data_IF_490941835889
#
_entry.id   IF_490941835889
#
_cell.length_a   1.000
_cell.length_b   1.000
_cell.length_c   1.000
_cell.angle_alpha   90.00
_cell.angle_beta   90.00
_cell.angle_gamma   90.00
#
_symmetry.space_group_name_H-M   'P 1'
#
loop_
_entity.id
_entity.type
_entity.pdbx_description
1 polymer ?
#
# COMPACT_ATOMS: atom_id res chain seq x y z
N UNK A 1 23.74 29.05 5.24
CA UNK A 1 23.88 29.67 6.56
C UNK A 1 24.04 28.46 7.21
N UNK A 2 25.22 28.67 7.85
CA UNK A 2 25.58 27.63 8.79
C UNK A 2 24.60 27.63 10.43
N UNK A 3 24.02 26.41 10.16
CA UNK A 3 22.68 26.37 11.22
C UNK A 3 23.84 25.54 13.17
N UNK A 4 24.80 24.87 12.50
CA UNK A 4 25.55 24.69 13.80
C UNK A 4 26.24 25.69 14.51
N UNK A 5 26.63 26.89 13.75
CA UNK A 5 27.19 27.68 14.18
C UNK A 5 26.39 28.62 14.74
N UNK A 6 25.54 28.37 14.99
CA UNK A 6 24.26 29.31 15.87
C UNK A 6 23.83 28.30 17.07
N UNK A 7 24.22 26.97 17.35
CA UNK A 7 23.83 26.21 18.43
C UNK A 7 23.06 25.32 18.23
N UNK A 8 22.65 25.36 17.02
CA UNK A 8 21.34 24.00 16.76
C UNK A 8 21.65 22.79 16.79
N UNK A 9 20.87 22.16 17.26
CA UNK A 9 21.29 20.51 17.30
C UNK A 9 20.94 19.55 16.31
N UNK A 10 22.04 19.46 15.32
CA UNK A 10 21.84 18.62 14.24
C UNK A 10 21.62 17.33 14.41
N UNK A 11 20.52 16.52 14.30
CA UNK A 11 20.81 14.72 14.46
C UNK A 11 22.53 14.20 13.71
N UNK A 12 22.76 13.01 15.35
CA UNK A 12 24.26 12.88 14.89
C UNK A 12 24.14 11.73 14.39
N UNK A 13 23.05 10.71 14.76
CA UNK A 13 22.53 9.16 14.79
C UNK A 13 21.13 9.46 13.84
N UNK A 14 21.21 8.54 12.98
CA UNK A 14 19.71 8.42 12.15
C UNK A 14 20.15 6.70 11.66
N UNK A 15 19.25 6.09 12.84
CA UNK A 15 19.60 4.50 13.32
C UNK A 15 18.30 3.36 13.35
N UNK A 16 18.39 2.36 11.85
CA UNK A 16 17.33 1.76 11.84
C UNK A 16 17.42 0.63 12.99
N UNK A 17 16.52 0.85 14.47
CA UNK A 17 16.67 -0.29 15.26
C UNK A 17 16.75 -1.73 14.81
N UNK A 18 18.11 -2.47 14.92
CA UNK A 18 18.31 -3.37 13.85
C UNK A 18 17.62 -4.71 14.68
N UNK A 19 17.21 -4.49 16.12
CA UNK A 19 17.08 -5.99 16.75
C UNK A 19 15.34 -5.78 16.51
N UNK A 20 14.29 -4.87 15.85
CA UNK A 20 12.69 -4.82 16.00
C UNK A 20 12.77 -4.55 14.50
N UNK A 21 13.57 -4.61 13.81
CA UNK A 21 13.57 -5.03 12.10
C UNK A 21 12.94 -5.73 11.40
N UNK A 22 11.73 -5.80 10.67
CA UNK A 22 11.47 -6.66 10.13
C UNK A 22 10.44 -6.38 8.57
N UNK A 23 10.61 -7.61 7.59
CA UNK A 23 10.06 -7.03 6.37
C UNK A 23 8.70 -6.29 6.62
N UNK A 24 8.02 -6.28 7.68
CA UNK A 24 6.68 -5.33 8.02
C UNK A 24 6.76 -4.21 8.78
N UNK A 25 8.01 -4.44 9.22
CA UNK A 25 8.03 -3.53 10.77
C UNK A 25 9.45 -2.33 10.54
N UNK A 26 9.63 -1.42 10.80
CA UNK A 26 11.26 -0.61 11.04
C UNK A 26 10.68 0.34 12.16
N UNK A 27 12.04 0.49 12.72
CA UNK A 27 11.62 1.87 13.97
C UNK A 27 12.96 2.48 13.48
N UNK A 28 12.74 3.72 13.89
CA UNK A 28 13.82 4.75 13.25
C UNK A 28 14.16 6.04 14.37
N UNK A 29 15.35 5.83 14.87
CA UNK A 29 15.56 6.19 16.35
C UNK A 29 16.84 8.26 15.78
N UNK A 30 16.26 8.54 15.86
CA UNK A 30 16.64 9.82 15.43
C UNK A 30 17.38 11.14 16.99
N UNK A 31 18.35 11.40 16.47
CA UNK A 31 19.29 11.73 18.11
C UNK A 31 20.69 12.26 17.87
N UNK A 32 20.75 13.41 18.67
CA UNK A 32 19.94 14.02 19.58
C UNK A 32 18.88 15.14 18.78
N UNK A 33 17.89 15.82 19.24
CA UNK A 33 17.29 16.76 18.32
C UNK A 33 16.84 18.06 18.93
N UNK A 34 16.99 19.32 18.64
CA UNK A 34 16.60 20.41 19.50
C UNK A 34 15.35 20.35 19.72
N UNK A 35 15.07 20.54 21.06
CA UNK A 35 14.00 20.92 21.90
C UNK A 35 12.32 21.20 20.96
N UNK A 36 11.54 20.50 21.15
CA UNK A 36 10.68 20.76 20.10
C UNK A 36 10.65 20.25 18.40
N UNK A 37 11.75 20.01 17.89
CA UNK A 37 11.66 19.47 16.83
C UNK A 37 11.31 18.11 16.42
N UNK A 38 10.99 17.00 17.47
CA UNK A 38 10.48 16.10 17.59
C UNK A 38 9.26 16.07 16.88
N UNK A 39 8.33 16.64 17.17
CA UNK A 39 7.18 16.73 17.09
C UNK A 39 7.02 16.77 15.82
N UNK A 40 7.63 18.25 15.19
CA UNK A 40 7.46 19.02 13.82
C UNK A 40 7.48 17.92 12.64
N UNK A 41 9.60 17.37 13.22
CA UNK A 41 10.01 16.11 12.02
C UNK A 41 9.23 14.57 11.86
N UNK A 42 8.17 14.33 13.01
CA UNK A 42 7.68 13.54 13.21
C UNK A 42 6.25 13.04 12.73
N UNK A 43 5.56 14.43 12.54
CA UNK A 43 4.30 14.59 11.63
C UNK A 43 4.74 14.73 10.40
N UNK A 44 5.47 15.64 10.01
CA UNK A 44 6.88 15.69 8.56
C UNK A 44 6.66 14.23 8.10
N UNK A 45 7.71 13.18 8.61
CA UNK A 45 8.15 11.89 8.23
C UNK A 45 6.77 11.25 8.14
N UNK A 46 5.76 11.24 8.97
CA UNK A 46 4.41 10.35 9.14
C UNK A 46 3.86 11.04 7.52
N UNK A 47 3.67 12.25 7.36
CA UNK A 47 2.87 12.44 6.25
C UNK A 47 3.48 12.05 5.14
N UNK A 48 4.83 12.50 4.98
CA UNK A 48 4.96 12.01 3.86
C UNK A 48 5.33 10.56 3.46
N UNK A 49 5.66 9.72 4.89
CA UNK A 49 5.48 8.35 4.44
C UNK A 49 4.28 8.05 3.69
N UNK A 50 2.84 8.52 4.63
CA UNK A 50 2.04 7.90 4.15
C UNK A 50 1.44 8.10 3.03
N UNK A 51 1.85 9.64 2.15
CA UNK A 51 1.21 10.19 1.42
C UNK A 51 2.27 10.27 0.12
N UNK A 52 3.49 10.30 0.39
CA UNK A 52 4.15 10.36 -1.08
C UNK A 52 4.79 8.91 -1.33
N UNK A 53 4.82 8.21 -0.94
CA UNK A 53 5.26 7.19 -1.82
C UNK A 53 4.79 6.07 -2.16
N UNK A 54 5.09 5.85 -3.45
CA UNK A 54 4.32 5.10 -4.83
C UNK A 54 4.05 3.44 -4.40
N UNK A 55 3.51 3.23 -5.04
CA UNK A 55 2.75 1.81 -4.91
C UNK A 55 1.62 1.65 -5.55
N UNK A 56 1.51 0.00 -5.97
CA UNK A 56 0.56 -0.78 -7.32
C UNK A 56 -0.81 -0.85 -5.98
N UNK A 57 -2.24 -0.10 -6.58
CA UNK A 57 -3.13 -1.02 -6.02
C UNK A 57 -4.26 -1.12 -7.46
N UNK A 58 -5.58 -1.55 -6.73
CA UNK A 58 -6.80 -2.04 -7.44
C UNK A 58 -7.58 -0.86 -7.86
N UNK A 59 -7.51 0.04 -8.74
CA UNK A 59 -8.81 0.83 -9.16
C UNK A 59 -10.09 0.39 -9.82
N UNK A 60 -10.45 -0.70 -10.55
CA UNK A 60 -11.24 -1.01 -11.22
C UNK A 60 -11.34 -2.95 -10.93
N UNK A 61 -12.88 -3.16 -11.10
CA UNK A 61 -13.33 -4.71 -10.95
C UNK A 61 -14.21 -4.83 -11.93
N UNK A 62 -13.53 -5.68 -13.24
CA UNK A 62 -15.36 -5.97 -14.01
C UNK A 62 -15.12 -7.37 -13.60
N UNK A 63 -16.45 -8.11 -13.66
CA UNK A 63 -16.73 -9.53 -13.28
C UNK A 63 -17.59 -9.22 -14.63
N UNK A 64 -17.49 -10.66 -15.40
CA UNK A 64 -18.92 -11.31 -16.27
C UNK A 64 -20.03 -11.28 -15.96
N UNK A 65 -21.22 -10.86 -16.29
CA UNK A 65 -22.68 -10.85 -15.93
C UNK A 65 -22.70 -9.86 -14.66
N UNK A 66 -22.01 -9.14 -13.91
CA UNK A 66 -21.93 -8.43 -12.93
C UNK A 66 -22.11 -6.64 -13.78
N UNK A 67 -23.00 -5.72 -13.38
CA UNK A 67 -23.51 -4.26 -13.88
C UNK A 67 -22.77 -3.74 -12.37
N UNK A 68 -22.91 -4.04 -10.94
CA UNK A 68 -22.57 -2.96 -9.93
C UNK A 68 -22.30 -4.00 -8.86
N UNK A 69 -22.03 -3.15 -7.93
CA UNK A 69 -21.42 -3.75 -6.31
C UNK A 69 -22.56 -4.77 -5.55
N UNK A 70 -23.29 -4.33 -6.29
CA UNK A 70 -25.01 -5.28 -4.94
C UNK A 70 -25.39 -6.42 -5.77
N UNK A 71 -24.84 -7.03 -6.54
CA UNK A 71 -24.60 -7.99 -7.45
C UNK A 71 -24.77 -9.12 -6.17
N UNK A 72 -25.13 -10.33 -7.00
CA UNK A 72 -24.82 -11.58 -6.82
C UNK A 72 -24.63 -12.99 -7.34
N UNK A 73 -23.73 -13.63 -7.49
CA UNK A 73 -22.96 -14.24 -8.69
C UNK A 73 -23.45 -15.66 -8.42
N UNK A 74 -24.29 -16.31 -9.50
CA UNK A 74 -24.60 -17.70 -8.46
C UNK A 74 -23.81 -18.66 -9.07
N UNK A 75 -23.50 -19.79 -7.53
CA UNK A 75 -22.68 -20.36 -7.18
C UNK A 75 -21.24 -19.43 -6.66
N UNK A 76 -21.10 -18.96 -6.58
CA UNK A 76 -20.56 -18.16 -5.94
C UNK A 76 -21.07 -17.93 -4.41
N UNK A 77 -20.29 -18.28 -3.25
CA UNK A 77 -20.32 -17.97 -1.55
C UNK A 77 -20.73 -16.46 -1.42
N UNK A 78 -19.59 -15.85 -1.87
CA UNK A 78 -19.40 -14.24 -1.79
C UNK A 78 -20.61 -13.39 -2.36
N UNK A 79 -20.83 -12.19 -1.90
CA UNK A 79 -21.40 -11.23 -3.08
C UNK A 79 -20.15 -10.72 -3.27
N UNK A 80 -20.61 -9.94 -4.32
CA UNK A 80 -19.81 -8.65 -5.39
C UNK A 80 -19.04 -7.78 -3.86
N UNK A 81 -19.86 -7.14 -3.46
CA UNK A 81 -18.92 -6.75 -2.02
C UNK A 81 -18.11 -7.02 -1.24
N UNK A 82 -18.14 -8.31 -0.93
CA UNK A 82 -17.61 -9.13 -0.18
C UNK A 82 -16.11 -9.47 -1.35
N UNK A 83 -15.91 -9.84 -2.17
CA UNK A 83 -15.42 -10.00 -3.56
C UNK A 83 -14.19 -8.87 -3.32
N UNK A 84 -15.01 -7.33 -3.89
CA UNK A 84 -14.30 -6.42 -3.71
C UNK A 84 -13.28 -5.79 -2.72
N UNK A 85 -13.80 -6.21 -1.20
CA UNK A 85 -13.27 -6.12 0.13
C UNK A 85 -12.20 -6.46 -0.34
N UNK A 86 -12.19 -8.30 -0.56
CA UNK A 86 -11.01 -9.20 -0.53
C UNK A 86 -10.18 -8.78 -1.50
N UNK A 87 -10.39 -8.41 -2.60
CA UNK A 87 -9.46 -8.00 -3.93
C UNK A 87 -9.09 -6.79 -3.64
N UNK A 88 -9.71 -5.81 -2.63
CA UNK A 88 -9.09 -4.55 -2.14
C UNK A 88 -7.56 -4.77 -1.19
N UNK A 89 -7.34 -5.92 -0.46
CA UNK A 89 -6.32 -6.94 -0.12
C UNK A 89 -5.18 -7.26 -0.43
N UNK A 90 -5.60 -7.44 -1.67
CA UNK A 90 -4.56 -7.85 -2.87
C UNK A 90 -3.09 -6.80 -2.78
N UNK A 91 -2.00 -7.30 -2.75
CA UNK A 91 -0.90 -6.02 -3.18
C UNK A 91 -0.46 -6.83 -4.16
N UNK A 92 0.20 -5.74 -5.18
CA UNK A 92 0.54 -5.72 -6.50
C UNK A 92 1.81 -5.14 -6.42
N UNK A 93 2.68 -5.58 -7.60
CA UNK A 93 3.91 -4.40 -7.75
C UNK A 93 3.99 -4.68 -9.11
N UNK A 94 3.76 -3.27 -9.53
CA UNK A 94 3.97 -2.66 -10.98
C UNK A 94 5.17 -2.38 -11.96
N UNK A 95 5.72 -2.80 -13.06
CA UNK A 95 6.73 -2.69 -13.21
C UNK A 95 6.84 -1.76 -14.41
N UNK A 96 5.36 -1.22 -14.74
CA UNK A 96 4.82 -0.37 -15.68
C UNK A 96 4.18 0.95 -15.25
N UNK A 97 4.13 2.11 -15.68
CA UNK A 97 3.30 3.22 -15.42
C UNK A 97 2.10 2.75 -16.13
N UNK A 98 0.82 3.48 -15.92
CA UNK A 98 -0.68 3.26 -16.16
C UNK A 98 -1.18 2.34 -15.55
N UNK A 99 -2.51 2.06 -16.31
CA UNK A 99 -3.48 1.21 -16.25
C UNK A 99 -3.16 -0.11 -16.64
N UNK A 100 -2.85 -1.41 -15.95
CA UNK A 100 -2.78 -3.11 -16.41
C UNK A 100 -4.37 -3.65 -15.85
N UNK A 101 -4.54 -4.47 -16.64
CA UNK A 101 -5.52 -5.58 -16.31
C UNK A 101 -4.89 -6.74 -16.11
N UNK A 102 -5.45 -7.26 -14.77
CA UNK A 102 -5.12 -8.92 -15.05
C UNK A 102 -6.48 -9.53 -14.77
N UNK A 103 -6.36 -11.05 -14.91
CA UNK A 103 -7.44 -11.61 -15.32
C UNK A 103 -7.45 -12.90 -14.32
N UNK A 104 -8.76 -13.25 -13.89
CA UNK A 104 -8.89 -14.33 -13.02
C UNK A 104 -10.21 -15.19 -14.29
N UNK A 105 -9.53 -16.33 -14.42
CA UNK A 105 -10.78 -17.27 -15.08
C UNK A 105 -10.79 -18.54 -14.41
N UNK A 106 -11.48 -18.80 -13.29
CA UNK A 106 -11.72 -20.05 -12.68
C UNK A 106 -13.33 -20.88 -13.12
N UNK A 107 -13.25 -22.45 -12.61
CA UNK A 107 -14.21 -23.32 -12.96
C UNK A 107 -14.10 -23.74 -11.44
N UNK A 108 -15.23 -23.57 -10.97
CA UNK A 108 -15.95 -24.46 -9.70
C UNK A 108 -15.82 -25.91 -9.79
N UNK A 109 -15.59 -27.09 -8.89
CA UNK A 109 -15.96 -26.11 -7.26
C UNK A 109 -13.83 -25.64 -7.02
N UNK A 110 -13.86 -24.47 -6.73
CA UNK A 110 -12.56 -24.15 -6.50
C UNK A 110 -12.36 -22.92 -5.89
N UNK A 111 -11.52 -22.42 -4.86
CA UNK A 111 -11.19 -21.28 -3.95
C UNK A 111 -10.47 -20.43 -4.56
N UNK A 112 -10.81 -18.98 -4.84
CA UNK A 112 -10.48 -18.14 -5.60
C UNK A 112 -9.30 -17.62 -4.99
N UNK A 113 -7.98 -17.63 -4.53
CA UNK A 113 -6.97 -16.80 -4.42
C UNK A 113 -5.87 -15.95 -5.56
N UNK A 114 -5.08 -15.10 -4.60
CA UNK A 114 -3.95 -14.46 -5.10
C UNK A 114 -3.56 -15.07 -6.44
N UNK A 115 -3.14 -16.19 -6.24
CA UNK A 115 -2.27 -17.34 -6.87
C UNK A 115 -3.18 -17.64 -8.53
N UNK A 116 -4.25 -17.41 -8.76
CA UNK A 116 -5.37 -17.86 -9.31
C UNK A 116 -5.26 -16.38 -10.54
N UNK A 117 -4.59 -15.81 -10.08
CA UNK A 117 -4.18 -14.06 -10.54
C UNK A 117 -3.23 -14.62 -12.16
N UNK A 118 -4.15 -14.19 -13.26
CA UNK A 118 -3.09 -14.27 -14.48
C UNK A 118 -2.41 -13.09 -14.79
N UNK A 119 -1.18 -12.82 -14.74
CA UNK A 119 -0.69 -11.86 -15.29
C UNK A 119 0.53 -11.83 -16.77
N UNK A 120 0.67 -10.66 -17.30
CA UNK A 120 1.29 -10.44 -18.21
C UNK A 120 3.19 -10.37 -18.30
N UNK A 121 3.31 -10.36 -16.83
CA UNK A 121 4.45 -10.40 -16.50
C UNK A 121 4.87 -8.61 -15.83
N UNK A 122 4.10 -7.74 -16.74
CA UNK A 122 4.05 -6.22 -16.37
C UNK A 122 3.70 -5.87 -14.87
N UNK A 123 2.57 -6.96 -13.85
CA UNK A 123 2.42 -6.62 -12.85
C UNK A 123 2.62 -8.22 -11.90
N UNK A 124 3.50 -7.91 -10.82
CA UNK A 124 3.29 -9.08 -9.83
C UNK A 124 2.40 -8.87 -8.83
N UNK A 125 1.67 -10.26 -8.17
CA UNK A 125 0.74 -10.65 -7.41
C UNK A 125 1.53 -11.00 -6.22
N UNK A 126 1.44 -10.22 -5.27
CA UNK A 126 2.51 -10.20 -3.75
C UNK A 126 2.14 -11.19 -2.92
N UNK A 127 0.84 -11.00 -3.02
CA UNK A 127 -0.20 -11.89 -2.08
C UNK A 127 -1.21 -13.02 -2.43
N UNK A 128 -0.47 -14.31 -2.84
CA UNK A 128 -0.91 -15.21 -3.77
C UNK A 128 -1.75 -15.95 -2.71
N UNK A 129 -1.81 -15.97 -1.01
CA UNK A 129 -2.77 -16.81 -0.51
C UNK A 129 -3.23 -16.11 0.00
N UNK A 130 -4.07 -14.63 -0.71
CA UNK A 130 -5.32 -13.99 0.06
C UNK A 130 -6.32 -14.43 -0.83
N UNK A 131 -7.02 -14.84 -0.14
CA UNK A 131 -8.40 -15.13 -0.47
C UNK A 131 -9.15 -14.05 -1.35
N UNK A 132 -10.27 -14.19 -2.05
CA UNK A 132 -10.89 -13.91 -3.21
C UNK A 132 -12.20 -14.35 -2.75
N UNK A 133 -12.61 -15.24 -2.97
CA UNK A 133 -14.36 -16.05 -3.24
C UNK A 133 -14.04 -17.00 -3.57
N UNK A 134 -15.25 -18.01 -2.75
CA UNK A 134 -15.74 -19.88 -3.49
C UNK A 134 -16.72 -19.48 -4.81
N UNK A 135 -16.00 -20.61 -5.07
CA UNK A 135 -16.78 -21.03 -6.23
C UNK A 135 -17.21 -22.38 -5.99
N UNK A 136 -18.83 -22.57 -6.48
CA UNK A 136 -19.60 -24.13 -6.56
C UNK A 136 -19.39 -24.91 -7.91
N UNK A 137 -19.43 -26.12 -7.33
CA UNK A 137 -19.76 -26.94 -8.73
C UNK A 137 -20.49 -26.46 -9.98
N UNK A 138 -19.93 -26.45 -11.19
CA UNK A 138 -20.60 -26.11 -12.19
C UNK A 138 -20.49 -24.47 -12.33
N UNK A 139 -20.35 -23.77 -11.80
CA UNK A 139 -20.17 -22.08 -11.73
C UNK A 139 -18.69 -21.88 -12.40
N UNK A 140 -18.41 -20.91 -13.03
CA UNK A 140 -17.47 -20.58 -13.90
C UNK A 140 -17.79 -18.51 -13.21
N UNK A 141 -16.47 -18.23 -12.90
CA UNK A 141 -16.16 -16.66 -12.79
C UNK A 141 -14.85 -16.31 -13.61
N UNK A 142 -15.36 -15.21 -14.07
CA UNK A 142 -14.32 -14.38 -15.00
C UNK A 142 -14.48 -13.32 -14.30
N UNK A 143 -13.58 -12.71 -14.10
CA UNK A 143 -12.81 -11.34 -13.78
C UNK A 143 -11.58 -10.53 -13.98
N UNK A 144 -11.66 -9.17 -14.31
CA UNK A 144 -10.65 -8.42 -14.92
C UNK A 144 -10.29 -7.59 -13.65
N UNK A 145 -9.18 -7.50 -13.28
CA UNK A 145 -8.57 -6.71 -12.21
C UNK A 145 -7.84 -5.71 -12.61
N UNK A 146 -7.99 -4.11 -12.84
CA UNK A 146 -7.58 -3.24 -13.23
C UNK A 146 -6.78 -2.87 -12.00
N UNK A 147 -5.38 -2.56 -12.55
CA UNK A 147 -4.36 -2.30 -11.85
C UNK A 147 -3.47 -1.26 -11.98
N UNK A 148 -3.24 0.33 -10.92
CA UNK A 148 -2.30 1.44 -11.41
C UNK A 148 -1.25 1.43 -10.20
N UNK A 149 -0.58 2.42 -10.86
CA UNK A 149 0.68 2.82 -9.82
C UNK A 149 0.34 4.48 -9.52
N UNK A 150 0.28 4.87 -8.49
CA UNK A 150 0.22 5.74 -7.52
C UNK A 150 0.77 6.36 -6.29
N UNK A 151 -0.04 7.23 -6.12
CA UNK A 151 0.74 7.78 -4.41
C UNK A 151 -0.99 7.94 -3.98
N UNK A 152 -0.46 8.10 -2.51
CA UNK A 152 -2.08 8.06 -1.63
C UNK A 152 -2.71 7.67 -1.65
N UNK A 153 -3.78 8.25 -1.59
CA UNK A 153 -5.27 7.45 -1.95
C UNK A 153 -6.06 8.23 -2.40
N UNK A 154 -6.67 7.67 -3.83
CA UNK A 154 -7.90 7.96 -4.55
C UNK A 154 -9.31 7.26 -4.25
N UNK A 155 -10.17 8.26 -4.51
CA UNK A 155 -11.24 7.72 -4.15
C UNK A 155 -12.08 7.06 -5.87
N UNK A 156 -12.92 6.44 -5.28
CA UNK A 156 -13.64 5.84 -6.27
C UNK A 156 -14.18 6.95 -7.52
N UNK A 157 -14.37 7.89 -7.50
CA UNK A 157 -14.67 9.16 -8.72
C UNK A 157 -13.33 9.00 -9.55
N UNK A 158 -12.24 9.08 -8.60
CA UNK A 158 -11.09 9.58 -9.80
C UNK A 158 -10.59 8.52 -10.38
N UNK A 159 -10.70 7.08 -10.40
CA UNK A 159 -10.32 6.35 -10.96
C UNK A 159 -11.46 5.63 -12.44
N UNK A 160 -12.29 6.21 -11.95
CA UNK A 160 -13.64 6.11 -13.25
C UNK A 160 -13.34 7.07 -14.31
N UNK A 161 -13.74 6.35 -15.34
CA UNK A 161 -13.56 6.67 -16.65
C UNK A 161 -14.38 7.23 -17.50
N UNK A 162 -14.68 8.78 -17.54
CA UNK A 162 -15.53 9.29 -18.20
C UNK A 162 -16.03 8.51 -19.38
N UNK A 163 -15.46 7.85 -20.14
CA UNK A 163 -15.99 7.33 -21.25
C UNK A 163 -15.61 5.56 -21.30
N UNK A 164 -15.22 5.27 -20.10
CA UNK A 164 -14.94 4.09 -19.70
C UNK A 164 -16.60 3.08 -19.93
N UNK A 165 -16.05 1.48 -19.95
CA UNK A 165 -17.31 0.41 -19.86
C UNK A 165 -17.73 0.67 -18.86
N UNK A 166 -19.41 0.12 -18.94
CA UNK A 166 -20.56 0.65 -18.20
C UNK A 166 -20.16 -0.58 -17.09
N UNK A 167 -19.59 -2.13 -17.38
CA UNK A 167 -18.94 -2.82 -16.22
C UNK A 167 -17.89 -2.89 -15.77
N UNK A 168 -17.57 -1.60 -15.59
CA UNK A 168 -15.81 -1.57 -14.71
C UNK A 168 -16.86 -1.10 -13.21
N UNK A 169 -16.83 -1.91 -12.37
CA UNK A 169 -16.86 -1.38 -11.40
C UNK A 169 -15.45 -0.69 -11.12
N UNK A 170 -15.69 0.97 -10.26
CA UNK A 170 -14.60 1.53 -9.80
C UNK A 170 -14.55 1.37 -8.27
N UNK A 171 -13.45 1.82 -8.20
CA UNK A 171 -12.94 1.26 -7.07
C UNK A 171 -11.67 2.43 -5.99
N UNK A 172 -12.20 2.68 -5.06
CA UNK A 172 -11.26 3.50 -4.16
C UNK A 172 -9.73 2.93 -4.09
N UNK A 173 -8.81 3.54 -3.70
CA UNK A 173 -7.56 2.99 -4.21
C UNK A 173 -6.21 3.50 -3.16
N UNK A 174 -5.33 2.76 -2.05
CA UNK A 174 -4.83 2.84 -1.26
C UNK A 174 -3.60 2.49 -1.67
N UNK A 175 -2.47 3.51 -2.39
CA UNK A 175 -1.47 2.94 -3.11
C UNK A 175 -0.48 2.94 -2.56
N UNK A 176 -0.54 3.81 -1.10
CA UNK A 176 0.96 3.60 -0.38
C UNK A 176 1.10 2.02 0.11
N UNK A 177 2.29 2.06 0.23
CA UNK A 177 2.80 0.69 0.44
C UNK A 177 2.51 0.58 2.36
N UNK A 178 2.77 1.67 3.43
CA UNK A 178 2.94 2.07 4.29
C UNK A 178 0.98 1.85 5.10
N UNK A 179 0.98 0.93 5.71
CA UNK A 179 0.14 1.09 6.77
C UNK A 179 -0.20 1.97 7.84
N UNK A 180 0.80 2.35 8.50
CA UNK A 180 0.47 3.08 9.83
C UNK A 180 1.66 3.33 10.18
N UNK A 181 1.90 5.08 10.87
CA UNK A 181 3.22 5.45 11.25
C UNK A 181 2.70 6.00 12.64
N UNK A 182 3.65 5.62 13.30
CA UNK A 182 3.67 6.32 14.87
C UNK A 182 5.14 6.94 15.23
N UNK A 183 4.93 7.96 16.34
CA UNK A 183 6.03 8.21 16.47
C UNK A 183 5.92 8.79 18.16
N UNK A 184 6.86 8.39 18.71
CA UNK A 184 7.17 8.76 20.20
C UNK A 184 8.01 9.61 20.20
N UNK A 185 7.85 10.72 21.21
CA UNK A 185 9.18 11.62 21.74
C UNK A 185 9.60 10.97 23.41
N UNK A 186 11.13 10.35 23.07
CA UNK A 186 11.46 10.32 24.59
C UNK A 186 12.10 11.51 24.89
N UNK A 187 12.39 11.80 26.03
CA UNK A 187 13.12 12.79 27.13
C UNK A 187 13.87 12.21 27.67
N UNK A 188 14.76 11.17 27.37
CA UNK A 188 16.00 11.50 28.03
C UNK A 188 16.60 12.81 28.92
N UNK A 189 17.06 12.72 29.98
CA UNK A 189 17.09 13.74 31.57
C UNK A 189 18.62 14.37 30.78
N UNK A 190 19.49 13.85 29.60
CA UNK A 190 20.28 15.05 28.90
C UNK A 190 20.05 15.47 27.16
N UNK A 191 19.05 14.53 26.35
CA UNK A 191 19.18 14.53 25.04
C UNK A 191 17.53 14.51 25.21
N UNK A 192 16.89 15.39 23.72
CA UNK A 192 15.41 15.17 23.35
C UNK A 192 15.76 13.69 22.52
N UNK A 193 15.38 12.60 22.54
CA UNK A 193 15.47 11.99 21.50
C UNK A 193 13.69 11.46 20.51
N UNK A 194 14.04 11.20 19.27
CA UNK A 194 12.61 10.82 18.92
C UNK A 194 12.77 9.45 18.59
N UNK A 195 11.35 8.53 18.59
CA UNK A 195 11.53 7.08 17.84
C UNK A 195 10.19 7.39 17.02
N UNK A 196 10.46 6.91 15.32
CA UNK A 196 9.71 6.94 14.81
C UNK A 196 9.58 5.42 14.29
N UNK A 197 7.84 4.91 14.84
CA UNK A 197 7.75 3.40 14.44
C UNK A 197 6.72 3.68 12.84
N UNK A 198 7.17 2.66 12.42
CA UNK A 198 6.74 2.66 10.64
C UNK A 198 6.16 0.98 10.69
N UNK A 199 4.95 0.61 10.39
CA UNK A 199 4.30 -0.63 10.31
C UNK A 199 4.24 -0.28 8.81
N UNK A 200 5.13 -1.51 7.83
CA UNK A 200 4.52 -1.86 6.51
C UNK A 200 3.97 -3.15 5.94
N UNK A 201 3.11 -2.54 5.07
CA UNK A 201 2.89 -3.14 3.83
C UNK A 201 3.81 -4.52 3.30
N UNK A 202 4.20 -5.94 3.65
CA UNK A 202 5.21 -6.27 3.53
C UNK A 202 5.26 -6.22 1.79
N UNK A 203 6.07 -5.67 1.03
CA UNK A 203 6.53 -6.05 -0.09
C UNK A 203 8.21 -5.04 -0.22
N UNK A 204 9.24 -6.14 -0.74
CA UNK A 204 10.39 -5.67 -1.04
C UNK A 204 10.90 -4.39 -1.85
N UNK A 205 11.27 -3.65 -0.88
CA UNK A 205 11.47 -1.77 -1.41
C UNK A 205 12.79 -1.92 -0.21
N UNK A 206 13.73 -2.45 0.63
CA UNK A 206 14.59 -2.30 1.72
C UNK A 206 15.05 -1.51 0.96
N UNK A 207 16.09 -1.71 -0.18
CA UNK A 207 17.23 -0.50 -0.77
C UNK A 207 16.54 1.18 -0.85
N UNK A 208 15.75 0.77 -1.87
CA UNK A 208 15.10 2.08 -2.30
C UNK A 208 14.17 2.73 -1.23
N UNK A 209 13.87 2.28 -0.21
CA UNK A 209 12.71 2.73 0.55
C UNK A 209 14.00 3.81 1.54
N UNK A 210 14.50 2.91 1.90
CA UNK A 210 16.16 4.05 2.80
C UNK A 210 16.76 5.05 2.48
N UNK A 211 16.66 5.02 0.83
CA UNK A 211 17.54 6.04 0.04
C UNK A 211 16.54 7.19 0.20
N UNK A 212 15.45 6.61 -0.30
CA UNK A 212 14.18 7.46 0.05
C UNK A 212 14.04 8.01 1.12
N UNK A 213 13.73 8.01 2.41
CA UNK A 213 13.53 8.65 4.15
C UNK A 213 15.11 9.21 4.00
N UNK A 214 16.26 9.06 3.61
CA UNK A 214 17.64 9.54 4.14
C UNK A 214 17.45 11.08 3.25
N UNK A 215 16.97 10.82 1.90
CA UNK A 215 16.86 11.97 0.76
C UNK A 215 16.17 13.18 1.49
N UNK A 216 14.46 12.67 2.08
CA UNK A 216 13.94 13.73 2.50
C UNK A 216 14.60 14.37 3.91
N UNK A 217 15.77 13.30 4.58
CA UNK A 217 16.02 14.43 5.87
C UNK A 217 17.33 15.21 5.76
N UNK A 218 17.88 14.79 4.40
CA UNK A 218 18.70 16.01 4.19
C UNK A 218 18.71 16.75 3.05
N UNK A 219 17.37 17.19 2.98
CA UNK A 219 16.36 18.06 2.17
C UNK A 219 16.14 19.29 3.44
#
# INVERSE_FOLDING_TARGET
MDLVKKGFQIPKKINFDVDSLTDSYGKLVVEPLERGFGTTIGNSLRRILLSSIEGAAVIGLRIEGVLHEFSSIKGVKEDVVDMILNVKKLRFRSHSEGKKSVTVKVKGPHTITGADIQTDGTVDVLSKDQYIASVDKGATVEMEITVKRGKGYAPAEQNKEENGPIDVIAMDSVFSPIKKVNFMIALLWRYGQMEAYLRRRQSVMQRQFLSNILNCLYL
#
